data_IF_183951894395
#
_entry.id   IF_183951894395
#
_cell.length_a   1.000
_cell.length_b   1.000
_cell.length_c   1.000
_cell.angle_alpha   90.00
_cell.angle_beta   90.00
_cell.angle_gamma   90.00
#
_symmetry.space_group_name_H-M   'P 1'
#
loop_
_entity.id
_entity.type
_entity.pdbx_description
1 polymer ?
#
# COMPACT_ATOMS: atom_id res chain seq x y z
N UNK A 1 9.90 -27.30 5.63
CA UNK A 1 10.69 -25.62 6.41
C UNK A 1 10.41 -24.79 5.75
N UNK A 2 9.83 -23.73 6.51
CA UNK A 2 8.71 -22.72 6.67
C UNK A 2 7.84 -22.58 5.30
N UNK A 3 6.55 -22.32 5.79
CA UNK A 3 5.61 -21.74 4.15
C UNK A 3 6.04 -20.30 4.39
N UNK A 4 5.63 -19.17 3.17
CA UNK A 4 5.79 -17.98 3.17
C UNK A 4 4.16 -17.35 3.30
N UNK A 5 3.74 -16.17 3.87
CA UNK A 5 2.63 -15.78 3.84
C UNK A 5 2.83 -14.44 3.38
N UNK A 6 2.16 -13.79 2.66
CA UNK A 6 1.60 -12.57 2.21
C UNK A 6 0.45 -11.87 3.12
N UNK A 7 0.56 -10.94 3.40
CA UNK A 7 -0.66 -10.16 4.41
C UNK A 7 -0.47 -8.51 3.44
N UNK A 8 -1.75 -8.68 3.09
CA UNK A 8 -1.76 -7.20 2.48
C UNK A 8 -3.04 -6.42 2.81
N UNK A 9 -3.55 -6.68 3.98
CA UNK A 9 -4.47 -6.10 4.48
C UNK A 9 -3.88 -4.65 5.81
N UNK A 10 -4.50 -3.18 4.85
CA UNK A 10 -4.44 -2.30 5.84
C UNK A 10 -5.52 -1.50 6.52
N UNK A 11 -6.03 -1.84 7.71
CA UNK A 11 -7.06 -0.89 8.15
C UNK A 11 -6.02 0.56 8.67
N UNK A 12 -6.58 0.94 7.95
CA UNK A 12 -6.48 2.51 8.25
C UNK A 12 -7.57 3.16 9.25
N UNK A 13 -7.15 3.67 10.65
CA UNK A 13 -8.29 3.40 11.52
C UNK A 13 -8.64 4.69 11.17
N UNK A 14 -10.36 4.66 10.89
CA UNK A 14 -10.96 5.44 9.90
C UNK A 14 -11.80 6.37 10.88
N UNK A 15 -11.16 7.90 10.78
CA UNK A 15 -12.25 8.70 11.21
C UNK A 15 -13.77 8.74 11.02
N UNK A 16 -14.37 8.79 12.25
CA UNK A 16 -15.82 8.65 12.56
C UNK A 16 -16.36 9.29 10.90
N UNK A 17 -16.05 9.81 10.38
CA UNK A 17 -17.12 10.89 9.75
C UNK A 17 -17.35 9.74 8.15
N UNK A 18 -16.86 8.27 7.99
CA UNK A 18 -17.05 7.60 7.03
C UNK A 18 -18.84 6.85 7.17
N UNK A 19 -19.63 7.35 8.26
CA UNK A 19 -21.01 6.22 8.66
C UNK A 19 -22.01 6.95 7.37
N UNK A 20 -21.68 7.73 7.11
CA UNK A 20 -23.06 8.50 6.01
C UNK A 20 -22.94 7.60 4.43
N UNK A 21 -22.52 6.59 3.97
CA UNK A 21 -22.58 5.61 3.22
C UNK A 21 -23.45 4.70 3.07
N UNK A 22 -24.05 4.17 4.31
CA UNK A 22 -24.49 2.76 4.56
C UNK A 22 -25.86 2.30 3.95
N UNK A 23 -26.87 3.21 3.36
CA UNK A 23 -27.93 3.57 3.42
C UNK A 23 -28.47 2.61 2.24
N UNK A 24 -27.50 1.62 1.30
CA UNK A 24 -28.12 1.97 -0.19
C UNK A 24 -27.75 0.02 -0.14
N UNK A 25 -27.43 -0.17 0.62
CA UNK A 25 -26.49 -1.97 -0.09
C UNK A 25 -28.15 -2.89 -0.32
N UNK A 26 -28.33 -4.15 -1.04
CA UNK A 26 -28.93 -4.65 -1.16
C UNK A 26 -29.11 -5.78 -0.29
N UNK A 27 -30.10 -6.51 0.31
CA UNK A 27 -30.24 -7.08 1.32
C UNK A 27 -29.44 -8.41 1.03
N UNK A 28 -29.00 -8.72 -0.34
CA UNK A 28 -28.46 -10.02 -0.98
C UNK A 28 -27.03 -10.04 -0.70
N UNK A 29 -26.42 -8.48 -0.79
CA UNK A 29 -25.00 -8.02 -0.59
C UNK A 29 -24.60 -8.32 0.98
N UNK A 30 -25.65 -7.95 1.95
CA UNK A 30 -25.55 -7.60 3.65
C UNK A 30 -24.71 -8.57 4.50
N UNK A 31 -25.29 -9.90 4.16
CA UNK A 31 -24.41 -11.03 4.70
C UNK A 31 -23.00 -11.36 4.26
N UNK A 32 -22.41 -11.42 3.22
CA UNK A 32 -21.42 -11.17 2.63
C UNK A 32 -20.59 -9.80 3.26
N UNK A 33 -21.20 -8.84 3.05
CA UNK A 33 -20.72 -7.43 3.81
C UNK A 33 -20.08 -7.53 5.11
N UNK A 34 -21.20 -8.41 6.07
CA UNK A 34 -21.06 -8.74 7.48
C UNK A 34 -19.84 -9.80 7.44
N UNK A 35 -19.62 -11.05 6.86
CA UNK A 35 -18.48 -11.41 6.44
C UNK A 35 -17.52 -11.25 5.95
N UNK A 36 -17.59 -9.96 5.11
CA UNK A 36 -16.06 -9.62 5.18
C UNK A 36 -15.49 -8.44 6.15
N UNK A 37 -16.56 -7.95 6.80
CA UNK A 37 -16.25 -7.14 7.59
C UNK A 37 -15.61 -7.78 8.99
N UNK A 38 -15.96 -8.67 9.18
CA UNK A 38 -15.40 -9.86 10.43
C UNK A 38 -14.24 -10.64 9.77
N UNK A 39 -13.70 -10.83 8.56
CA UNK A 39 -12.57 -11.60 7.67
C UNK A 39 -11.71 -9.86 8.55
N UNK A 40 -11.81 -8.80 7.85
CA UNK A 40 -11.34 -7.50 7.79
C UNK A 40 -11.02 -6.99 9.33
N UNK A 41 -11.76 -7.83 10.49
CA UNK A 41 -11.34 -7.46 11.88
C UNK A 41 -10.32 -8.39 12.02
N UNK A 42 -10.28 -9.66 11.91
CA UNK A 42 -9.59 -10.75 12.11
C UNK A 42 -8.08 -11.13 11.44
N UNK A 43 -8.00 -10.46 10.22
CA UNK A 43 -7.02 -10.62 9.42
C UNK A 43 -5.87 -10.00 9.63
N UNK A 44 -5.75 -8.98 10.31
CA UNK A 44 -4.22 -8.27 11.21
C UNK A 44 -3.45 -9.42 12.18
N UNK A 45 -4.21 -10.34 12.50
CA UNK A 45 -3.92 -11.00 13.66
C UNK A 45 -3.13 -12.69 12.51
N UNK A 46 -3.22 -12.48 11.26
CA UNK A 46 -2.86 -13.91 10.50
C UNK A 46 -1.35 -13.56 11.00
N UNK A 47 -0.38 -12.87 10.42
CA UNK A 47 1.36 -12.93 10.41
C UNK A 47 1.50 -13.20 11.57
N UNK A 48 1.03 -13.06 13.02
CA UNK A 48 1.60 -14.16 14.55
C UNK A 48 0.88 -15.32 14.21
N UNK A 49 -0.61 -15.39 13.68
CA UNK A 49 -0.67 -16.70 13.48
C UNK A 49 0.42 -17.40 12.78
N UNK A 50 0.66 -16.92 11.51
CA UNK A 50 1.25 -18.04 10.52
C UNK A 50 2.93 -18.10 11.33
N UNK A 51 3.04 -17.20 11.62
CA UNK A 51 4.03 -16.86 12.75
C UNK A 51 4.37 -18.01 13.82
N UNK A 52 3.72 -18.25 14.41
CA UNK A 52 3.22 -19.73 15.47
C UNK A 52 3.22 -20.92 14.64
N UNK A 53 3.21 -21.05 13.19
CA UNK A 53 3.22 -22.21 12.67
C UNK A 53 4.66 -22.45 12.04
N UNK A 54 5.41 -21.28 12.25
CA UNK A 54 6.73 -21.67 11.88
C UNK A 54 6.81 -20.76 9.97
N UNK A 55 5.75 -20.09 9.54
CA UNK A 55 5.67 -19.17 8.69
C UNK A 55 6.69 -18.37 8.90
N UNK A 56 7.16 -17.33 7.58
CA UNK A 56 7.56 -16.37 7.63
C UNK A 56 6.79 -15.35 6.49
N UNK A 57 6.66 -14.03 7.02
CA UNK A 57 5.59 -13.37 6.39
C UNK A 57 6.32 -12.06 5.64
N UNK A 58 5.26 -11.77 3.91
CA UNK A 58 5.89 -11.01 3.39
C UNK A 58 4.62 -9.98 3.46
N UNK A 59 5.29 -8.44 3.73
CA UNK A 59 4.27 -7.58 4.01
C UNK A 59 4.00 -6.87 2.54
N UNK A 60 2.88 -7.07 2.43
CA UNK A 60 2.09 -5.75 0.83
C UNK A 60 0.97 -4.91 1.77
N UNK A 61 1.49 -4.59 2.77
CA UNK A 61 0.42 -3.93 2.49
C UNK A 61 -0.65 -2.59 2.01
N UNK A 62 -1.69 -2.94 1.31
CA UNK A 62 -2.53 -1.91 0.56
C UNK A 62 -2.48 -0.63 0.40
N UNK A 63 -2.60 0.13 1.99
CA UNK A 63 -2.60 1.18 2.12
C UNK A 63 -1.26 1.76 1.36
N UNK A 64 0.48 1.26 1.84
CA UNK A 64 1.35 1.99 1.75
C UNK A 64 2.16 1.49 0.30
N UNK A 65 1.81 0.27 -0.40
CA UNK A 65 2.45 -0.76 -1.61
C UNK A 65 1.58 -0.97 -2.42
N UNK A 66 0.52 -0.56 -2.87
CA UNK A 66 -0.09 -0.76 -3.88
C UNK A 66 -0.23 0.52 -4.61
N UNK A 67 0.38 0.36 -6.10
CA UNK A 67 0.93 1.39 -6.76
C UNK A 67 -0.19 1.97 -7.32
N UNK A 68 -1.26 1.61 -7.68
CA UNK A 68 -2.34 1.72 -8.38
C UNK A 68 -4.05 2.88 -7.76
N UNK A 69 -3.26 3.37 -6.32
CA UNK A 69 -3.29 4.30 -5.79
C UNK A 69 -3.35 5.80 -6.45
N UNK A 70 -4.79 6.67 -6.87
CA UNK A 70 -4.93 7.94 -7.48
C UNK A 70 -3.63 8.75 -6.66
N UNK A 71 -3.16 9.45 -7.31
CA UNK A 71 -2.25 10.88 -6.60
C UNK A 71 -2.90 12.07 -6.05
N UNK A 72 -3.20 11.76 -4.56
CA UNK A 72 -3.92 13.13 -3.99
C UNK A 72 -3.08 14.53 -4.60
N UNK A 73 -1.91 14.81 -4.42
CA UNK A 73 -1.35 15.92 -5.33
C UNK A 73 -1.46 16.12 -6.62
N UNK A 74 -1.44 17.57 -6.98
CA UNK A 74 -1.34 17.60 -8.36
C UNK A 74 -0.28 17.43 -9.45
N UNK A 75 -0.20 17.05 -10.34
CA UNK A 75 1.23 16.98 -11.03
C UNK A 75 1.61 18.38 -11.13
N UNK A 76 3.07 18.36 -11.08
CA UNK A 76 4.01 20.19 -11.50
C UNK A 76 3.69 20.44 -13.12
N UNK A 77 3.56 19.04 -13.83
CA UNK A 77 3.22 19.31 -15.27
C UNK A 77 1.81 18.49 -15.58
N UNK A 78 0.81 20.28 -16.19
CA UNK A 78 -0.65 19.69 -16.11
C UNK A 78 -0.97 19.11 -17.40
N UNK A 79 0.30 18.85 -18.22
CA UNK A 79 0.01 17.86 -19.41
C UNK A 79 -0.65 16.22 -18.76
N UNK A 80 -0.12 16.16 -17.62
CA UNK A 80 -0.26 14.84 -17.00
C UNK A 80 -1.54 14.89 -16.39
N UNK A 81 -1.99 15.93 -16.09
CA UNK A 81 -3.59 16.17 -15.37
C UNK A 81 -4.57 14.90 -16.13
N UNK A 82 -4.52 15.04 -17.14
CA UNK A 82 -5.52 13.74 -18.16
C UNK A 82 -5.32 12.33 -17.60
N UNK A 83 -4.09 11.45 -17.45
CA UNK A 83 -3.41 10.80 -17.35
C UNK A 83 -3.59 10.47 -15.34
N UNK A 84 -3.48 11.36 -14.81
CA UNK A 84 -3.86 11.43 -13.31
C UNK A 84 -4.86 11.58 -12.81
N UNK A 85 -6.36 12.06 -13.33
CA UNK A 85 -7.83 11.68 -13.40
C UNK A 85 -8.28 10.66 -13.54
N UNK A 86 -7.44 9.62 -15.07
CA UNK A 86 -7.62 8.18 -15.56
C UNK A 86 -7.24 7.13 -14.68
N UNK A 87 -5.73 7.30 -14.23
CA UNK A 87 -5.21 6.43 -13.96
C UNK A 87 -5.71 5.73 -12.37
N UNK A 88 -5.30 5.05 -12.17
CA UNK A 88 -5.45 4.36 -10.60
C UNK A 88 -7.16 3.99 -10.12
N UNK A 89 -6.96 2.93 -9.26
CA UNK A 89 -8.39 2.75 -8.64
C UNK A 89 -9.08 3.37 -8.06
N UNK A 90 -10.42 3.82 -8.44
CA UNK A 90 -11.11 5.22 -7.49
C UNK A 90 -11.91 4.72 -6.49
N UNK A 91 -11.72 3.02 -6.26
CA UNK A 91 -12.13 2.89 -5.22
C UNK A 91 -11.29 3.05 -3.29
N UNK A 92 -10.12 3.19 -3.89
CA UNK A 92 -8.81 3.67 -2.68
C UNK A 92 -8.96 5.13 -2.82
N UNK A 93 -8.35 5.63 -1.52
CA UNK A 93 -8.46 6.78 -1.01
C UNK A 93 -7.26 7.28 -1.95
N UNK A 94 -7.20 8.52 -2.23
CA UNK A 94 -6.06 9.21 -2.75
C UNK A 94 -4.88 9.28 -1.94
N UNK A 95 -3.82 9.22 -2.21
CA UNK A 95 -2.69 9.19 -1.70
C UNK A 95 -1.60 10.37 -1.97
N UNK A 96 -0.81 10.98 -1.14
CA UNK A 96 0.37 11.44 -1.67
C UNK A 96 1.89 10.53 -1.59
N UNK A 97 2.83 10.78 -2.22
CA UNK A 97 3.84 9.70 -2.44
C UNK A 97 4.35 9.57 -1.07
N UNK A 98 4.21 10.85 -0.12
CA UNK A 98 4.82 11.08 1.07
C UNK A 98 3.81 10.00 2.12
N UNK A 99 2.84 9.92 1.97
CA UNK A 99 1.92 9.00 2.59
C UNK A 99 2.17 7.81 2.72
N UNK A 100 2.64 7.52 1.40
CA UNK A 100 2.86 5.69 0.74
C UNK A 100 4.47 5.70 1.26
N UNK A 101 5.00 6.22 1.64
CA UNK A 101 6.18 6.29 2.08
C UNK A 101 6.20 6.26 3.54
N UNK A 102 5.61 6.81 4.58
CA UNK A 102 5.85 7.02 5.69
C UNK A 102 5.12 5.88 6.33
N UNK A 103 5.78 4.80 6.11
CA UNK A 103 5.29 3.81 7.22
C UNK A 103 6.90 2.91 7.85
N UNK A 104 7.00 2.33 8.46
CA UNK A 104 7.88 1.07 8.93
C UNK A 104 7.20 -0.20 9.07
N UNK A 105 8.18 -1.31 8.22
CA UNK A 105 7.99 -2.57 8.22
C UNK A 105 8.04 -3.35 8.83
N UNK A 106 9.33 -2.71 9.96
CA UNK A 106 9.44 -3.64 11.31
C UNK A 106 8.77 -3.17 12.36
N UNK A 107 7.95 -2.45 12.31
CA UNK A 107 6.49 -2.11 13.42
C UNK A 107 5.22 -2.13 13.03
N UNK A 108 4.77 -2.78 11.49
CA UNK A 108 4.05 -2.08 10.85
C UNK A 108 2.48 -3.60 11.35
N UNK A 109 3.08 -4.29 12.21
CA UNK A 109 2.69 -5.29 12.42
C UNK A 109 2.40 -5.84 14.07
N UNK A 110 1.64 -5.39 14.26
CA UNK A 110 1.98 -5.88 15.89
C UNK A 110 2.17 -6.64 16.70
N UNK A 111 1.26 -7.80 16.25
CA UNK A 111 1.69 -9.31 16.10
C UNK A 111 2.81 -10.46 15.77
N UNK A 112 3.66 -9.18 14.75
CA UNK A 112 5.08 -9.80 14.43
C UNK A 112 6.24 -9.40 15.15
N UNK A 113 6.40 -10.45 16.21
CA UNK A 113 6.96 -9.85 17.66
C UNK A 113 8.61 -9.55 17.57
N UNK A 114 8.72 -10.65 16.21
CA UNK A 114 10.47 -10.71 15.94
C UNK A 114 10.38 -10.21 14.40
N UNK A 115 10.46 -8.89 13.91
CA UNK A 115 9.85 -8.63 12.49
C UNK A 115 11.15 -8.81 11.69
N UNK A 116 12.57 -8.62 12.39
CA UNK A 116 14.01 -8.79 11.76
C UNK A 116 14.38 -10.32 11.54
N UNK A 117 13.83 -11.65 12.41
CA UNK A 117 13.41 -13.07 12.03
C UNK A 117 12.47 -12.98 10.70
N UNK A 118 11.61 -12.67 11.63
CA UNK A 118 9.94 -13.62 10.84
C UNK A 118 9.52 -12.21 9.56
N UNK A 119 9.71 -11.76 9.27
CA UNK A 119 9.34 -10.49 8.21
C UNK A 119 10.32 -11.24 6.70
N UNK A 120 9.92 -11.53 5.90
CA UNK A 120 10.87 -12.15 5.30
C UNK A 120 11.32 -11.15 3.76
N UNK A 121 10.38 -10.11 3.95
CA UNK A 121 10.69 -8.78 3.28
C UNK A 121 9.38 -8.03 2.97
N UNK A 122 8.96 -7.09 1.82
CA UNK A 122 8.27 -6.65 1.25
C UNK A 122 8.21 -6.32 -0.16
N UNK A 123 6.33 -6.59 -0.62
CA UNK A 123 6.36 -6.28 -1.99
C UNK A 123 5.31 -5.47 -1.95
N UNK A 124 5.62 -4.60 -3.32
CA UNK A 124 4.84 -3.80 -3.71
C UNK A 124 3.77 -4.59 -4.93
N UNK A 125 2.63 -4.32 -5.07
CA UNK A 125 1.41 -4.88 -6.20
C UNK A 125 1.27 -3.37 -7.00
N UNK A 126 0.60 -4.15 -8.35
CA UNK A 126 -0.33 -2.96 -8.94
C UNK A 126 -1.22 -4.16 -9.54
N UNK A 127 -2.52 -3.37 -9.98
CA UNK A 127 -4.01 -3.87 -10.37
C UNK A 127 -3.46 -3.11 -11.78
N UNK A 128 -4.02 -3.87 -12.36
CA UNK A 128 -4.21 -2.99 -13.61
C UNK A 128 -5.96 -2.59 -14.50
N UNK A 129 -6.67 -2.47 -13.77
CA UNK A 129 -8.00 -2.08 -14.08
C UNK A 129 -8.14 -0.91 -14.91
N UNK A 130 -6.83 0.56 -14.60
CA UNK A 130 -6.87 1.22 -15.51
C UNK A 130 -5.78 1.38 -16.48
N UNK A 131 -4.74 0.57 -16.39
CA UNK A 131 -3.51 0.34 -17.79
C UNK A 131 -3.71 -0.13 -18.84
N UNK A 132 -3.55 0.34 -19.75
CA UNK A 132 -4.07 0.08 -21.05
C UNK A 132 -2.01 0.46 -21.94
N UNK A 133 -1.58 0.42 -21.41
CA UNK A 133 -0.27 0.40 -22.01
C UNK A 133 1.02 1.01 -21.08
N UNK A 134 2.27 0.91 -21.83
CA UNK A 134 3.49 1.00 -20.67
C UNK A 134 3.33 2.04 -20.19
N UNK A 135 3.46 3.16 -20.56
CA UNK A 135 3.34 4.68 -20.12
C UNK A 135 2.12 4.74 -18.71
N UNK A 136 1.06 4.76 -19.06
CA UNK A 136 0.34 4.24 -17.82
C UNK A 136 0.82 3.59 -16.99
N UNK A 137 1.47 2.68 -17.04
CA UNK A 137 2.41 1.59 -16.47
C UNK A 137 3.41 2.09 -15.36
N UNK A 138 4.00 2.73 -16.47
CA UNK A 138 5.20 4.24 -15.84
C UNK A 138 4.74 4.82 -14.72
N UNK A 139 4.05 5.69 -15.38
CA UNK A 139 2.84 6.67 -14.61
C UNK A 139 2.55 6.11 -13.20
N UNK A 140 1.92 4.95 -12.97
CA UNK A 140 1.18 4.87 -11.57
C UNK A 140 2.68 4.15 -10.57
N UNK A 141 3.34 3.46 -11.47
CA UNK A 141 4.89 3.07 -10.50
C UNK A 141 5.51 4.44 -10.00
N UNK A 142 5.86 5.14 -10.89
CA UNK A 142 6.92 5.75 -10.47
C UNK A 142 6.39 7.07 -9.98
N UNK A 143 6.75 8.20 -8.81
CA UNK A 143 8.13 7.58 -8.39
C UNK A 143 7.88 6.40 -6.98
N UNK A 144 6.93 6.12 -6.83
CA UNK A 144 6.51 5.19 -5.86
C UNK A 144 6.95 3.69 -5.59
N UNK A 145 7.46 3.27 -6.20
CA UNK A 145 8.14 2.21 -6.18
C UNK A 145 9.31 2.12 -5.50
N UNK A 146 10.44 3.03 -6.30
CA UNK A 146 11.58 3.80 -5.61
C UNK A 146 11.20 3.59 -4.14
N UNK A 147 10.15 4.44 -3.71
CA UNK A 147 9.95 4.10 -1.92
C UNK A 147 9.59 3.23 -1.44
N UNK A 148 9.30 2.37 -2.23
CA UNK A 148 8.92 0.67 -1.30
C UNK A 148 10.19 0.02 -1.68
N UNK A 149 11.10 0.00 -2.60
CA UNK A 149 12.43 -0.33 -2.36
C UNK A 149 13.43 0.40 -1.82
N UNK A 150 13.29 1.48 -1.19
CA UNK A 150 14.24 2.13 0.12
C UNK A 150 14.06 1.43 1.09
N UNK A 151 12.60 1.30 1.22
CA UNK A 151 12.03 0.72 2.64
C UNK A 151 12.34 -0.95 2.91
N UNK A 152 12.81 -1.53 1.29
CA UNK A 152 12.97 -3.05 1.50
C UNK A 152 14.67 -3.10 2.23
N UNK A 153 15.18 -2.39 1.31
CA UNK A 153 16.40 -2.28 1.34
C UNK A 153 17.56 -1.38 2.24
N UNK A 154 16.84 -0.43 2.61
CA UNK A 154 17.11 0.33 3.83
C UNK A 154 17.29 0.19 5.31
N UNK A 155 18.04 0.64 6.23
CA UNK A 155 17.72 0.60 7.45
C UNK A 155 16.93 1.80 7.94
N UNK A 156 15.41 1.57 8.90
CA UNK A 156 14.75 2.40 9.12
C UNK A 156 15.33 3.52 9.89
N UNK A 157 16.57 3.61 10.61
CA UNK A 157 16.75 4.99 10.80
C UNK A 157 17.69 5.73 9.91
N UNK A 158 17.31 4.97 8.54
CA UNK A 158 18.12 6.16 7.33
C UNK A 158 16.90 6.10 6.16
N UNK A 159 15.46 6.02 6.98
CA UNK A 159 14.37 6.62 5.94
C UNK A 159 13.69 7.26 6.24
N UNK A 160 14.13 8.21 6.08
CA UNK A 160 13.34 9.87 6.42
C UNK A 160 13.25 10.21 5.18
N UNK A 161 11.74 10.79 5.15
CA UNK A 161 11.30 11.61 4.14
C UNK A 161 11.80 12.72 3.48
N UNK A 162 12.45 13.51 4.69
CA UNK A 162 12.85 15.28 4.65
C UNK A 162 14.32 14.53 3.16
N UNK A 163 14.89 13.52 3.53
CA UNK A 163 16.46 13.10 3.10
C UNK A 163 15.72 12.32 1.39
N UNK A 164 14.76 11.74 1.35
CA UNK A 164 13.98 11.06 0.26
C UNK A 164 14.17 11.80 -0.55
N UNK A 165 13.20 12.73 -0.03
CA UNK A 165 12.06 13.29 -1.30
C UNK A 165 13.28 14.12 -2.38
N UNK A 166 14.46 14.32 -1.23
CA UNK A 166 15.92 15.14 -2.19
C UNK A 166 16.66 14.15 -3.33
N UNK A 167 16.83 12.86 -2.64
CA UNK A 167 17.64 12.29 -3.70
C UNK A 167 16.51 11.66 -4.59
N UNK A 168 14.72 11.29 -4.58
CA UNK A 168 13.85 11.33 -5.27
C UNK A 168 14.15 12.56 -6.38
N UNK A 169 13.97 13.57 -6.15
CA UNK A 169 13.62 14.50 -6.64
C UNK A 169 14.81 14.55 -7.87
N UNK A 170 16.26 13.84 -7.31
CA UNK A 170 17.50 14.52 -7.84
C UNK A 170 17.47 13.23 -9.07
N UNK A 171 16.54 12.16 -8.92
CA UNK A 171 16.37 11.12 -10.17
C UNK A 171 15.61 11.19 -10.90
N UNK A 172 14.32 12.21 -11.13
CA UNK A 172 13.39 12.43 -11.80
C UNK A 172 13.66 12.54 -13.19
N UNK A 173 15.09 13.24 -13.80
CA UNK A 173 15.48 13.21 -14.90
C UNK A 173 15.93 11.81 -15.58
N UNK A 174 15.86 10.74 -15.16
CA UNK A 174 16.14 9.46 -15.48
C UNK A 174 14.81 8.78 -15.85
N UNK A 175 13.33 9.00 -15.55
CA UNK A 175 11.93 8.46 -15.84
C UNK A 175 11.26 9.10 -16.61
N UNK A 176 12.16 10.37 -17.22
CA UNK A 176 11.41 11.49 -18.30
C UNK A 176 11.82 10.00 -20.23
#
# INVERSE_FOLDING_TARGET
EGDVIQHWIYLKQKNEDSSKKKDNIPAEYKEIMALFAEFMKEAPKDPGLGISKKAKVILSPSGYVYLDHKYLEPSADSTQNAEQERLGMAAYEKQTIQEMYDWDPMTFNPTVENPQKDVAGIEAAIWCETITNFRDLQFLLMPRLAGVAEKGWSKVENTHWDEYKVRLGAQAPLWE
#
